data_IF_461227108897
#
_entry.id   IF_461227108897
#
_cell.length_a   1.000
_cell.length_b   1.000
_cell.length_c   1.000
_cell.angle_alpha   90.00
_cell.angle_beta   90.00
_cell.angle_gamma   90.00
#
_symmetry.space_group_name_H-M   'P 1'
#
loop_
_entity.id
_entity.type
_entity.pdbx_description
1 polymer ?
#
# COMPACT_ATOMS: atom_id res chain seq x y z
N UNK A 1 -9.62 -14.51 -6.51
CA UNK A 1 -9.93 -13.72 -6.19
C UNK A 1 -11.02 -13.21 -6.97
N UNK A 2 -12.58 -13.00 -6.08
CA UNK A 2 -13.67 -12.73 -6.32
C UNK A 2 -13.09 -11.25 -7.27
N UNK A 3 -13.80 -10.65 -8.23
CA UNK A 3 -13.49 -9.23 -8.57
C UNK A 3 -14.40 -8.50 -8.09
N UNK A 4 -15.64 -8.83 -7.62
CA UNK A 4 -16.52 -7.84 -6.44
C UNK A 4 -15.15 -7.63 -5.01
N UNK A 5 -14.71 -8.70 -4.21
CA UNK A 5 -13.66 -8.10 -3.43
C UNK A 5 -13.01 -6.85 -3.13
N UNK A 6 -12.45 -6.59 -4.48
CA UNK A 6 -11.44 -5.51 -4.48
C UNK A 6 -12.03 -4.06 -4.55
N UNK A 7 -13.02 -4.08 -4.97
CA UNK A 7 -13.88 -2.52 -5.11
C UNK A 7 -14.34 -2.48 -3.01
N UNK A 8 -14.75 -3.23 -2.42
CA UNK A 8 -14.40 -2.82 -1.67
C UNK A 8 -12.81 -2.26 -0.32
N UNK A 9 -11.95 -2.68 -0.92
CA UNK A 9 -10.39 -1.59 -1.06
C UNK A 9 -9.86 -0.89 -1.11
N UNK A 10 -10.25 0.28 -0.02
CA UNK A 10 -9.84 1.62 -0.68
C UNK A 10 -8.11 1.87 -0.50
N UNK A 11 -7.87 1.56 0.50
CA UNK A 11 -6.27 1.79 0.61
C UNK A 11 -5.78 0.31 1.25
N UNK A 12 -4.14 0.11 1.38
CA UNK A 12 -3.15 -0.97 1.64
C UNK A 12 -2.11 -0.17 2.04
N UNK A 13 -1.84 -0.40 3.48
CA UNK A 13 -0.47 0.19 4.09
C UNK A 13 0.19 -0.85 4.75
N UNK A 14 1.57 -1.25 4.09
CA UNK A 14 3.04 -2.25 4.72
C UNK A 14 3.61 -1.24 4.96
N UNK A 15 4.57 -1.93 6.34
CA UNK A 15 4.88 -1.49 7.53
C UNK A 15 6.23 -2.84 7.42
N UNK A 16 7.51 -2.36 6.97
CA UNK A 16 8.23 -3.46 7.07
C UNK A 16 8.31 -4.94 6.63
N UNK A 17 7.41 -4.99 5.36
CA UNK A 17 7.21 -6.08 4.24
C UNK A 17 8.52 -6.89 3.92
N UNK A 18 8.05 -7.95 4.47
CA UNK A 18 9.16 -9.30 4.11
C UNK A 18 8.87 -9.83 2.53
N UNK A 19 7.70 -9.05 1.90
CA UNK A 19 7.26 -9.10 0.93
C UNK A 19 8.18 -7.89 -0.23
N UNK A 20 8.65 -7.02 0.53
CA UNK A 20 9.42 -6.14 -0.34
C UNK A 20 10.14 -5.88 -1.99
N UNK A 21 9.31 -5.72 -2.49
CA UNK A 21 10.43 -5.28 -4.22
C UNK A 21 10.86 -3.94 -4.28
N UNK A 22 12.28 -3.48 -4.70
CA UNK A 22 12.45 -2.56 -5.27
C UNK A 22 12.11 -1.96 -6.44
N UNK A 23 11.96 -0.83 -6.39
CA UNK A 23 11.55 0.31 -7.87
C UNK A 23 10.13 -0.15 -7.85
N UNK A 24 9.20 -0.35 -7.14
CA UNK A 24 7.52 0.01 -7.36
C UNK A 24 7.16 1.55 -7.12
N UNK A 25 6.21 1.42 -7.93
CA UNK A 25 5.28 3.00 -7.89
C UNK A 25 5.01 3.14 -6.55
N UNK A 26 4.44 2.62 -5.46
CA UNK A 26 3.66 2.63 -4.66
C UNK A 26 4.73 2.79 -3.05
N UNK A 27 6.12 2.41 -3.91
CA UNK A 27 7.01 2.34 -2.62
C UNK A 27 7.35 4.02 -1.89
N UNK A 28 7.03 3.87 -0.46
CA UNK A 28 7.45 5.18 0.41
C UNK A 28 8.77 5.40 1.09
N UNK A 29 9.29 4.33 0.59
CA UNK A 29 10.62 4.45 1.55
C UNK A 29 11.74 3.93 0.67
N UNK A 30 13.13 4.00 0.93
CA UNK A 30 14.15 3.74 -0.05
C UNK A 30 15.13 2.17 0.65
N UNK A 31 14.22 1.01 1.38
CA UNK A 31 14.44 0.03 0.84
C UNK A 31 14.83 -0.50 -0.47
N UNK A 32 16.29 -1.11 -0.93
CA UNK A 32 16.96 -1.39 -2.36
C UNK A 32 16.96 -2.71 -2.51
N UNK A 33 16.66 -3.95 -1.28
CA UNK A 33 16.53 -5.07 -1.70
C UNK A 33 15.33 -5.61 -1.35
N UNK A 34 15.06 -7.17 -2.51
CA UNK A 34 13.82 -7.67 -2.49
C UNK A 34 13.96 -8.59 -1.02
N UNK A 35 12.94 -8.78 -0.64
CA UNK A 35 12.71 -9.80 0.22
C UNK A 35 11.90 -10.69 -0.27
N UNK A 36 10.97 -11.92 0.63
CA UNK A 36 11.00 -13.34 -0.03
C UNK A 36 9.09 -13.19 -0.38
N UNK A 37 8.87 -13.26 -1.83
CA UNK A 37 7.60 -13.05 -2.07
C UNK A 37 6.87 -12.96 -3.44
N UNK A 38 7.65 -12.97 -4.28
CA UNK A 38 7.88 -11.94 -5.62
C UNK A 38 6.58 -12.60 -6.68
N UNK A 39 5.67 -13.75 -6.15
CA UNK A 39 4.50 -14.29 -6.90
C UNK A 39 3.30 -13.63 -6.03
N UNK A 40 3.61 -13.01 -4.81
CA UNK A 40 2.63 -12.28 -4.22
C UNK A 40 2.63 -10.42 -4.53
N UNK A 41 4.03 -10.34 -4.52
CA UNK A 41 4.09 -8.69 -5.03
C UNK A 41 3.67 -8.68 -6.95
N UNK A 42 3.41 -9.80 -7.90
CA UNK A 42 3.17 -9.70 -8.74
C UNK A 42 1.76 -9.77 -8.97
N UNK A 43 0.92 -10.14 -7.83
CA UNK A 43 -0.36 -9.86 -7.83
C UNK A 43 -0.91 -8.99 -7.64
N UNK A 44 0.04 -8.19 -6.54
CA UNK A 44 -0.48 -6.62 -6.03
C UNK A 44 -0.02 -6.06 -7.23
N UNK A 45 0.63 -5.72 -7.51
CA UNK A 45 1.12 -5.46 -9.04
C UNK A 45 -0.10 -4.72 -9.87
N UNK A 46 -0.40 -6.35 -10.27
CA UNK A 46 -1.29 -6.01 -11.58
C UNK A 46 -2.83 -5.57 -10.69
N UNK A 47 -2.92 -5.52 -9.50
CA UNK A 47 -4.43 -5.42 -9.58
C UNK A 47 -4.48 -4.08 -8.10
N UNK A 48 -3.84 -4.24 -7.66
CA UNK A 48 -3.25 -2.76 -6.03
C UNK A 48 -2.48 -1.66 -5.88
N UNK A 49 -1.51 -1.90 -7.39
CA UNK A 49 -0.32 -0.92 -7.21
C UNK A 49 -0.78 0.70 -7.26
N UNK A 50 -1.80 0.25 -7.27
CA UNK A 50 -2.98 2.49 -7.15
C UNK A 50 -3.36 2.65 -5.64
N UNK A 51 -3.38 1.40 -4.78
CA UNK A 51 -4.04 1.25 -3.83
C UNK A 51 -2.92 1.20 -2.99
N UNK A 52 -1.50 0.78 -3.06
CA UNK A 52 -0.58 0.67 -1.85
C UNK A 52 0.06 1.32 -1.40
N UNK A 53 0.44 1.66 -0.07
CA UNK A 53 1.27 2.40 0.13
C UNK A 53 2.38 1.39 0.98
N UNK A 54 3.35 1.17 0.55
CA UNK A 54 4.72 0.31 1.03
C UNK A 54 5.92 0.72 1.74
N UNK A 55 5.90 0.98 3.21
CA UNK A 55 7.27 1.79 3.82
C UNK A 55 8.28 0.37 4.30
N UNK A 56 9.41 0.28 3.31
CA UNK A 56 11.08 -0.40 3.96
C UNK A 56 11.63 0.60 4.24
N UNK A 57 12.11 0.85 5.73
CA UNK A 57 13.22 1.61 6.01
C UNK A 57 14.84 0.99 5.08
N UNK A 58 15.97 1.56 4.79
CA UNK A 58 16.85 0.90 4.12
C UNK A 58 17.65 -0.08 5.11
N UNK A 59 17.28 -0.11 6.74
CA UNK A 59 18.66 -0.37 7.71
C UNK A 59 17.39 -1.44 7.99
N UNK A 60 16.20 -1.96 7.70
CA UNK A 60 15.46 -2.56 8.07
C UNK A 60 15.55 -4.20 7.93
N UNK A 61 16.29 -5.21 8.93
CA UNK A 61 16.65 -6.63 8.36
C UNK A 61 15.70 -7.50 7.52
N UNK A 62 14.01 -7.02 7.87
CA UNK A 62 13.09 -8.12 7.31
C UNK A 62 12.77 -7.71 5.74
N UNK A 63 12.69 -6.52 5.48
CA UNK A 63 12.02 -5.51 4.59
C UNK A 63 13.73 -4.96 3.10
N UNK A 64 14.85 -4.78 4.18
CA UNK A 64 15.88 -4.55 2.80
C UNK A 64 17.05 -5.50 3.32
N UNK A 65 16.65 -6.39 4.59
CA UNK A 65 18.18 -7.88 4.42
C UNK A 65 19.25 -7.03 4.95
N UNK A 66 18.86 -5.77 6.03
CA UNK A 66 20.34 -4.74 7.00
C UNK A 66 19.97 -5.86 8.14
N UNK A 67 20.77 -5.98 9.31
CA UNK A 67 20.70 -6.16 10.69
C UNK A 67 20.37 -5.19 12.20
N UNK A 68 19.82 -4.20 11.40
CA UNK A 68 19.28 -3.32 12.28
C UNK A 68 17.78 -3.33 12.88
N UNK A 69 17.36 -4.27 13.33
CA UNK A 69 15.85 -4.60 14.16
C UNK A 69 15.72 -3.37 14.68
N UNK A 70 15.79 -2.18 14.67
CA UNK A 70 15.30 -1.13 15.27
C UNK A 70 14.24 -0.39 14.31
N UNK A 71 15.40 -0.45 13.06
CA UNK A 71 14.46 0.13 12.15
C UNK A 71 13.13 -0.22 11.46
N UNK A 72 13.37 -1.85 11.91
CA UNK A 72 12.00 -2.55 11.68
C UNK A 72 10.68 -2.57 12.70
N UNK A 73 10.94 -2.02 13.65
CA UNK A 73 10.18 -1.42 14.64
C UNK A 73 9.39 -0.17 14.64
N UNK A 74 10.42 0.73 14.36
CA UNK A 74 9.91 2.14 14.28
C UNK A 74 8.88 3.04 13.44
N UNK A 75 8.88 1.97 12.41
CA UNK A 75 7.79 2.35 10.95
C UNK A 75 6.83 3.36 12.10
N UNK A 76 6.02 3.13 12.76
CA UNK A 76 4.75 3.96 13.75
C UNK A 76 5.07 5.00 14.01
N UNK A 77 6.36 5.12 14.54
CA UNK A 77 7.06 6.68 15.18
C UNK A 77 7.23 7.57 13.91
N UNK A 78 7.86 6.84 13.06
CA UNK A 78 8.18 7.53 11.88
C UNK A 78 7.11 8.09 10.51
N UNK A 79 6.42 6.54 9.88
CA UNK A 79 5.49 7.06 9.23
C UNK A 79 4.28 6.87 9.18
N UNK A 80 3.86 7.17 10.17
CA UNK A 80 2.34 7.11 10.71
C UNK A 80 1.53 8.53 10.51
N UNK A 81 2.05 9.21 10.50
CA UNK A 81 1.34 10.47 10.25
C UNK A 81 1.42 10.51 8.46
N UNK A 82 2.18 10.02 7.59
CA UNK A 82 2.19 9.73 6.27
C UNK A 82 1.50 8.85 5.65
N UNK A 83 1.13 7.53 6.10
CA UNK A 83 0.49 6.70 6.24
C UNK A 83 -1.17 7.13 6.73
N UNK A 84 -1.46 7.34 7.38
CA UNK A 84 -2.49 8.41 7.33
C UNK A 84 -3.15 9.58 6.86
N UNK A 85 -2.32 10.19 6.37
CA UNK A 85 -2.52 10.90 5.43
C UNK A 85 -3.28 10.21 4.14
N UNK A 86 -2.16 9.57 3.47
CA UNK A 86 -2.32 8.32 2.33
C UNK A 86 -3.60 7.79 2.48
N UNK A 87 -4.03 7.22 3.64
CA UNK A 87 -5.22 6.26 3.92
C UNK A 87 -6.18 7.53 3.65
N UNK A 88 -6.14 8.57 4.39
CA UNK A 88 -7.39 9.33 4.45
C UNK A 88 -7.78 9.92 2.90
N UNK A 89 -6.65 10.35 2.15
CA UNK A 89 -6.56 10.70 0.96
C UNK A 89 -7.65 9.62 0.13
N UNK A 90 -6.95 8.70 0.09
CA UNK A 90 -7.57 7.29 -1.18
C UNK A 90 -8.85 7.31 -0.34
N UNK A 91 -9.40 6.98 0.86
CA UNK A 91 -10.55 6.73 1.39
C UNK A 91 -11.67 7.74 1.11
N UNK A 92 -10.95 8.90 0.55
CA UNK A 92 -11.89 9.97 0.43
C UNK A 92 -11.77 10.07 -1.18
N UNK A 93 -11.00 9.70 -2.08
CA UNK A 93 -11.38 9.33 -3.32
C UNK A 93 -11.84 8.45 -3.64
N UNK A 94 -12.37 6.96 -2.54
CA UNK A 94 -13.19 6.15 -3.39
C UNK A 94 -14.42 6.49 -2.86
N UNK A 95 -14.91 6.79 -2.00
CA UNK A 95 -16.36 7.80 -1.33
C UNK A 95 -16.76 8.86 -2.62
N UNK A 96 -16.19 9.69 -2.69
CA UNK A 96 -16.37 10.74 -4.31
C UNK A 96 -16.69 9.88 -5.47
N UNK A 97 -15.49 9.08 -5.86
CA UNK A 97 -16.35 7.48 -6.72
C UNK A 97 -17.41 6.98 -6.48
N UNK A 98 -17.62 6.78 -5.60
CA UNK A 98 -19.16 5.81 -4.88
C UNK A 98 -20.77 6.73 -5.29
N UNK A 99 -19.95 7.84 -5.05
CA UNK A 99 -21.16 9.04 -4.27
C UNK A 99 -21.36 9.79 -6.11
N UNK A 100 -20.54 9.61 -6.71
CA UNK A 100 -20.64 10.00 -7.88
C UNK A 100 -21.32 9.11 -8.98
N UNK A 101 -20.77 7.61 -8.84
CA UNK A 101 -21.78 6.30 -9.46
C UNK A 101 -23.24 6.59 -8.98
N UNK A 102 -23.82 7.04 -7.50
CA UNK A 102 -24.62 7.22 -7.24
C UNK A 102 -25.73 8.41 -7.81
N UNK A 103 -24.93 9.33 -8.00
CA UNK A 103 -25.72 10.37 -8.93
C UNK A 103 -26.05 9.80 -10.43
N UNK A 104 -25.20 9.37 -10.85
CA UNK A 104 -25.21 9.19 -12.40
C UNK A 104 -26.30 8.20 -12.49
N UNK A 105 -26.72 7.11 -11.20
CA UNK A 105 -27.81 6.53 -11.27
C UNK A 105 -29.38 7.07 -11.32
N UNK A 106 -29.33 8.57 -10.94
CA UNK A 106 -30.90 9.07 -10.28
C UNK A 106 -30.76 9.99 -11.78
N UNK A 107 -29.83 10.25 -12.43
CA UNK A 107 -30.11 11.01 -13.51
C UNK A 107 -30.46 10.02 -14.82
N UNK A 108 -31.17 8.88 -14.59
CA UNK A 108 -31.09 7.75 -16.38
C UNK A 108 -32.74 7.37 -15.69
N UNK A 109 -33.19 7.69 -15.22
CA UNK A 109 -34.80 7.71 -14.53
C UNK A 109 -36.15 8.22 -15.07
#
# INVERSE_FOLDING_TARGET
MSPTLKNHISAIVFYGDPCHMPNQTYNMGNGTRSAEGQKQRAFLNEHYSDLIADYCNPNDPVCASSDDITAHMEYVYLWNGNAAAFFKRKVTETLKLGSGLKGIQSEFI
#
